data_IF_094646123728
#
_entry.id   IF_094646123728
#
_cell.length_a   1.000
_cell.length_b   1.000
_cell.length_c   1.000
_cell.angle_alpha   90.00
_cell.angle_beta   90.00
_cell.angle_gamma   90.00
#
_symmetry.space_group_name_H-M   'P 1'
#
loop_
_entity.id
_entity.type
_entity.pdbx_description
1 polymer ?
#
# COMPACT_ATOMS: atom_id res chain seq x y z
N UNK A 1 6.21 20.30 9.64
CA UNK A 1 5.27 18.80 8.70
C UNK A 1 4.22 18.87 8.51
N UNK A 2 3.92 18.41 7.11
CA UNK A 2 2.83 19.15 6.97
C UNK A 2 1.83 17.81 7.59
N UNK A 3 0.39 18.17 7.82
CA UNK A 3 -0.54 17.62 8.62
C UNK A 3 -1.20 16.74 7.54
N UNK A 4 -1.22 15.45 8.32
CA UNK A 4 -1.97 13.87 7.28
C UNK A 4 -3.42 13.90 7.25
N UNK A 5 -3.78 13.57 6.38
CA UNK A 5 -5.09 13.76 5.82
C UNK A 5 -5.57 12.13 5.45
N UNK A 6 -6.37 11.31 6.58
CA UNK A 6 -7.48 9.93 5.67
C UNK A 6 -7.69 10.64 4.42
N UNK A 7 -7.48 9.66 3.61
CA UNK A 7 -8.83 9.16 2.43
C UNK A 7 -9.77 7.73 2.89
N UNK A 8 -10.60 7.90 3.42
CA UNK A 8 -11.52 7.04 3.44
C UNK A 8 -11.22 5.82 2.32
N UNK A 9 -11.08 4.49 2.53
CA UNK A 9 -10.89 3.23 1.75
C UNK A 9 -12.34 2.34 2.45
N UNK A 10 -12.28 1.93 1.56
CA UNK A 10 -13.60 0.98 1.53
C UNK A 10 -13.52 -0.49 1.98
N UNK A 11 -13.81 -0.55 3.03
CA UNK A 11 -13.84 -1.97 3.60
C UNK A 11 -14.70 -3.01 3.16
N UNK A 12 -14.20 -3.54 1.86
CA UNK A 12 -14.38 -4.72 0.81
C UNK A 12 -13.16 -5.98 1.05
N UNK A 13 -12.71 -6.20 2.07
CA UNK A 13 -11.57 -7.23 1.96
C UNK A 13 -10.19 -6.43 1.16
N UNK A 14 -9.84 -6.07 0.40
CA UNK A 14 -9.14 -5.23 -0.39
C UNK A 14 -8.39 -3.99 0.22
N UNK A 15 -8.70 -3.21 2.04
CA UNK A 15 -8.52 -1.88 2.14
C UNK A 15 -6.76 -2.27 1.96
N UNK A 16 -6.35 -2.93 2.54
CA UNK A 16 -4.70 -2.92 2.83
C UNK A 16 -3.92 -2.48 1.27
N UNK A 17 -4.58 -3.68 0.19
CA UNK A 17 -4.03 -3.04 -0.85
C UNK A 17 -4.42 -2.01 -1.88
N UNK A 18 -5.32 -1.80 -1.61
CA UNK A 18 -6.13 -0.34 -1.92
C UNK A 18 -5.39 1.25 -1.47
N UNK A 19 -5.31 1.17 -0.01
CA UNK A 19 -4.39 1.92 0.71
C UNK A 19 -3.27 2.16 0.37
N UNK A 20 -2.13 1.15 -0.19
CA UNK A 20 -1.04 0.97 -0.68
C UNK A 20 -0.88 1.28 -1.95
N UNK A 21 -1.78 1.11 -2.80
CA UNK A 21 -1.60 1.25 -4.36
C UNK A 21 -1.92 2.88 -4.71
N UNK A 22 -3.15 3.32 -3.32
CA UNK A 22 -3.26 4.60 -3.94
C UNK A 22 -2.18 5.47 -3.28
N UNK A 23 -1.38 5.30 -2.33
CA UNK A 23 -0.36 5.95 -1.81
C UNK A 23 0.77 5.83 -2.50
N UNK A 24 0.75 4.73 -3.42
CA UNK A 24 1.83 4.77 -4.54
C UNK A 24 1.12 5.50 -5.50
N UNK A 25 0.37 5.82 -5.85
CA UNK A 25 -0.21 6.63 -6.76
C UNK A 25 0.32 8.57 -6.61
N UNK A 26 0.25 8.56 -5.61
CA UNK A 26 -0.18 10.03 -5.09
C UNK A 26 1.63 9.84 -4.96
N UNK A 27 2.83 8.97 -4.36
CA UNK A 27 4.21 9.40 -4.27
C UNK A 27 4.80 9.60 -5.43
N UNK A 28 3.74 9.10 -6.64
CA UNK A 28 4.38 9.42 -7.71
C UNK A 28 3.81 10.47 -8.58
N UNK A 29 3.22 11.37 -8.04
CA UNK A 29 2.46 12.66 -8.43
C UNK A 29 0.92 12.26 -9.25
N UNK A 30 0.98 11.31 -8.95
CA UNK A 30 -0.41 10.63 -9.97
C UNK A 30 -1.87 11.46 -9.04
N UNK A 31 -2.73 11.56 -10.48
CA UNK A 31 -4.22 12.13 -9.39
C UNK A 31 -4.32 10.93 -8.38
N UNK A 32 -5.45 11.03 -7.74
CA UNK A 32 -6.17 10.14 -6.64
C UNK A 32 -6.57 8.98 -7.70
N UNK A 33 -6.75 7.94 -7.50
CA UNK A 33 -7.35 7.23 -8.15
C UNK A 33 -8.64 6.79 -7.73
N UNK A 34 -10.05 6.48 -8.92
CA UNK A 34 -11.16 6.36 -8.63
C UNK A 34 -11.64 5.26 -7.96
N UNK A 35 -12.48 4.55 -7.73
CA UNK A 35 -12.94 3.73 -6.59
C UNK A 35 -12.73 2.25 -7.46
N UNK A 36 -13.02 2.16 -8.62
CA UNK A 36 -13.27 1.42 -9.24
C UNK A 36 -11.38 1.26 -9.93
N UNK A 37 -10.52 2.01 -10.34
CA UNK A 37 -9.18 2.32 -10.25
C UNK A 37 -8.62 1.14 -9.53
N UNK A 38 -8.94 1.94 -8.19
CA UNK A 38 -8.29 1.54 -6.31
C UNK A 38 -8.50 0.07 -6.68
N UNK A 39 -9.77 -0.70 -6.94
CA UNK A 39 -9.83 -2.09 -7.22
C UNK A 39 -9.20 -2.62 -7.74
N UNK A 40 -8.58 -2.15 -9.42
CA UNK A 40 -7.88 -2.80 -10.13
C UNK A 40 -6.65 -2.92 -9.68
N UNK A 41 -5.84 -1.57 -9.42
CA UNK A 41 -4.52 -1.53 -8.72
C UNK A 41 -4.55 -2.53 -7.50
N UNK A 42 -5.52 -2.69 -6.21
CA UNK A 42 -5.52 -3.71 -5.72
C UNK A 42 -5.65 -5.16 -6.08
N UNK A 43 -6.43 -6.06 -6.80
CA UNK A 43 -6.48 -6.83 -7.17
C UNK A 43 -5.00 -7.41 -7.89
N UNK A 44 -4.53 -6.07 -9.00
CA UNK A 44 -3.14 -6.33 -9.67
C UNK A 44 -1.88 -6.45 -8.44
N UNK A 45 -1.71 -5.70 -7.40
CA UNK A 45 -0.59 -5.42 -6.29
C UNK A 45 -0.84 -6.78 -5.63
N UNK A 46 -2.16 -7.66 -5.11
CA UNK A 46 -2.52 -8.62 -4.76
C UNK A 46 -1.94 -9.99 -5.25
N UNK A 47 -1.64 -10.17 -6.61
CA UNK A 47 -1.28 -11.10 -7.21
C UNK A 47 0.10 -10.98 -7.26
N UNK A 48 0.40 -9.53 -7.52
CA UNK A 48 2.28 -9.56 -7.52
C UNK A 48 2.63 -9.82 -6.16
N UNK A 49 1.76 -9.52 -5.18
CA UNK A 49 2.29 -9.91 -3.50
C UNK A 49 2.69 -11.38 -3.27
N UNK A 50 1.62 -12.02 -3.61
CA UNK A 50 1.35 -13.32 -3.46
C UNK A 50 2.43 -13.91 -4.60
N UNK A 51 3.31 -13.85 -6.18
CA UNK A 51 4.12 -14.18 -6.52
C UNK A 51 5.19 -13.25 -5.71
N UNK A 52 5.64 -12.63 -4.89
CA UNK A 52 6.59 -12.50 -4.28
C UNK A 52 7.16 -12.68 -3.05
N UNK A 53 5.72 -13.88 -2.50
CA UNK A 53 5.73 -14.31 -1.21
C UNK A 53 6.37 -15.81 -1.89
N UNK A 54 6.07 -16.25 -2.91
CA UNK A 54 6.78 -17.56 -3.81
C UNK A 54 8.30 -17.35 -4.11
N UNK A 55 8.63 -16.06 -4.63
CA UNK A 55 10.18 -15.88 -5.01
C UNK A 55 10.88 -15.96 -3.62
N UNK A 56 10.31 -15.16 -2.73
CA UNK A 56 10.96 -14.89 -1.11
C UNK A 56 10.94 -16.03 -0.43
N UNK A 57 9.86 -16.99 -0.92
CA UNK A 57 9.76 -18.39 0.35
C UNK A 57 10.73 -18.74 1.58
N UNK A 58 12.49 -18.59 1.11
CA UNK A 58 13.52 -18.63 1.80
C UNK A 58 13.06 -18.05 3.20
N UNK A 59 13.23 -16.37 2.84
CA UNK A 59 12.54 -15.48 3.74
C UNK A 59 11.99 -15.28 4.64
N UNK A 60 10.53 -15.68 4.24
CA UNK A 60 9.47 -15.59 4.65
C UNK A 60 8.43 -16.52 4.95
N UNK A 61 8.49 -17.74 4.86
CA UNK A 61 7.99 -19.19 5.30
C UNK A 61 7.93 -19.03 7.20
N UNK A 62 9.07 -18.76 7.63
CA UNK A 62 8.99 -18.64 9.06
C UNK A 62 8.53 -18.48 9.63
N UNK A 63 7.65 -17.10 9.48
CA UNK A 63 7.06 -16.28 9.96
C UNK A 63 5.45 -16.17 9.96
N UNK A 64 5.33 -17.22 8.72
CA UNK A 64 3.61 -16.97 7.88
C UNK A 64 3.18 -18.13 9.10
N UNK A 65 2.02 -18.16 9.46
CA UNK A 65 1.13 -19.04 9.93
C UNK A 65 0.51 -19.89 9.01
N UNK A 66 0.61 -21.24 9.50
CA UNK A 66 0.18 -22.50 8.61
C UNK A 66 1.15 -22.74 7.54
N UNK A 67 0.47 -23.73 6.73
CA UNK A 67 1.28 -23.76 5.62
C UNK A 67 1.08 -23.01 4.13
N UNK A 68 2.74 -22.70 3.75
CA UNK A 68 3.01 -22.07 2.61
C UNK A 68 2.19 -21.70 2.08
N UNK A 69 1.88 -22.42 0.94
CA UNK A 69 0.78 -22.65 -0.22
C UNK A 69 -0.50 -22.00 -0.14
N UNK A 70 -0.98 -22.79 0.69
CA UNK A 70 -2.12 -22.69 1.90
C UNK A 70 -2.43 -21.35 2.25
N UNK A 71 -1.57 -20.22 2.67
CA UNK A 71 -1.28 -19.24 2.59
C UNK A 71 -1.58 -18.45 1.56
N UNK A 72 -0.24 -18.64 0.61
CA UNK A 72 -0.53 -17.79 -0.34
C UNK A 72 -1.58 -17.96 -1.67
N UNK A 73 -2.11 -19.43 -1.69
CA UNK A 73 -3.64 -19.83 -2.03
C UNK A 73 -4.64 -18.75 -1.67
N UNK A 74 -4.75 -18.71 -0.22
CA UNK A 74 -5.67 -17.75 0.31
C UNK A 74 -5.57 -16.05 -0.02
N UNK A 75 -4.23 -15.92 0.12
CA UNK A 75 -3.94 -14.38 -0.20
C UNK A 75 -4.35 -13.74 -1.67
N UNK A 76 -4.27 -14.99 -2.38
CA UNK A 76 -5.04 -14.92 -3.89
C UNK A 76 -6.67 -14.24 -3.79
N UNK A 77 -6.89 -14.82 -2.76
CA UNK A 77 -8.68 -14.85 -2.98
C UNK A 77 -8.82 -12.48 -2.94
N UNK A 78 -9.38 -12.40 -3.38
CA UNK A 78 -9.88 -10.83 -3.37
C UNK A 78 -10.69 -10.65 -2.18
N UNK A 79 -11.19 -10.63 -1.32
CA UNK A 79 -11.29 -10.28 0.27
C UNK A 79 -10.59 -11.24 1.06
N UNK A 80 -9.71 -11.93 0.85
CA UNK A 80 -8.63 -12.35 1.91
C UNK A 80 -8.39 -10.82 2.74
N UNK A 81 -8.28 -10.94 4.03
CA UNK A 81 -7.83 -9.77 4.43
C UNK A 81 -5.78 -9.65 4.52
N UNK A 82 -5.15 -8.66 4.56
CA UNK A 82 -4.02 -8.43 4.51
C UNK A 82 -3.35 -8.08 5.52
N UNK A 83 -2.24 -8.05 6.24
CA UNK A 83 -1.36 -7.74 7.16
C UNK A 83 -0.37 -7.66 7.20
N UNK A 84 0.63 -7.47 8.34
CA UNK A 84 1.98 -6.96 7.91
C UNK A 84 3.16 -7.74 7.17
N UNK A 85 2.65 -9.45 6.72
CA UNK A 85 3.79 -9.89 5.79
C UNK A 85 3.41 -9.08 4.43
N UNK A 86 2.02 -8.60 4.13
CA UNK A 86 1.66 -8.37 3.17
C UNK A 86 2.02 -7.06 2.60
N UNK A 87 2.15 -5.79 4.04
CA UNK A 87 2.61 -4.66 3.56
C UNK A 87 4.28 -4.63 3.48
N UNK A 88 4.76 -5.96 4.40
CA UNK A 88 6.40 -5.91 3.57
C UNK A 88 6.75 -6.64 2.23
N UNK A 89 5.80 -7.42 1.91
CA UNK A 89 5.92 -8.02 -0.03
C UNK A 89 5.10 -6.78 -0.77
N UNK A 90 4.28 -5.78 -0.08
CA UNK A 90 4.21 -4.97 -0.92
C UNK A 90 5.19 -3.58 -1.20
N UNK A 91 6.22 -3.54 0.12
CA UNK A 91 6.85 -2.78 -0.22
C UNK A 91 8.15 -2.98 -1.13
N UNK A 92 8.36 -4.70 -1.07
CA UNK A 92 9.44 -5.00 -2.20
C UNK A 92 9.10 -4.85 -3.55
N UNK A 93 7.28 -5.04 -4.07
CA UNK A 93 6.83 -5.24 -5.33
C UNK A 93 6.90 -3.90 -5.98
N UNK A 94 6.75 -3.05 -4.99
CA UNK A 94 7.12 -1.37 -5.12
C UNK A 94 8.32 -0.83 -5.45
N UNK A 95 9.10 -1.56 -4.98
CA UNK A 95 10.82 -1.01 -4.76
C UNK A 95 10.63 0.59 -4.04
N UNK A 96 9.50 0.78 -2.95
CA UNK A 96 9.41 1.58 -1.97
C UNK A 96 9.09 1.64 -0.59
N UNK A 97 9.53 2.58 0.43
CA UNK A 97 9.58 2.32 1.93
C UNK A 97 7.73 2.95 2.00
N UNK A 98 7.54 1.56 3.07
CA UNK A 98 5.61 2.14 3.72
C UNK A 98 6.20 2.46 5.06
N UNK A 99 5.02 3.27 5.57
CA UNK A 99 4.77 3.91 7.15
C UNK A 99 4.09 3.10 7.39
N UNK A 100 3.15 2.46 8.34
CA UNK A 100 1.98 2.53 9.27
C UNK A 100 1.58 3.07 10.19
N UNK A 101 0.89 4.07 10.39
CA UNK A 101 0.17 5.02 11.08
C UNK A 101 -0.80 4.59 11.88
N UNK A 102 -1.65 5.10 13.20
CA UNK A 102 -2.30 4.44 14.07
C UNK A 102 -2.40 5.89 14.82
N UNK A 103 -3.64 6.57 15.08
CA UNK A 103 -4.22 6.89 16.30
C UNK A 103 -4.25 6.53 17.71
N UNK A 104 -3.09 7.22 18.80
CA UNK A 104 -3.61 6.41 20.23
C UNK A 104 -4.61 7.35 20.64
N UNK A 105 -4.95 7.06 21.85
CA UNK A 105 -6.00 7.91 22.89
C UNK A 105 -5.40 8.97 23.06
N UNK A 106 -6.03 10.34 22.91
CA UNK A 106 -6.02 11.50 23.15
C UNK A 106 -4.57 12.13 22.25
N UNK A 107 -4.53 11.51 20.95
CA UNK A 107 -3.23 12.29 20.39
C UNK A 107 -4.43 12.72 19.14
N UNK A 108 -3.68 13.77 18.63
CA UNK A 108 -4.21 14.63 17.86
C UNK A 108 -3.26 14.45 16.20
N UNK A 109 -2.49 13.73 16.46
CA UNK A 109 -1.66 12.97 15.22
C UNK A 109 -1.40 11.66 15.52
N UNK A 110 -1.52 10.76 13.99
CA UNK A 110 -1.54 9.45 14.25
C UNK A 110 0.19 9.38 14.70
N UNK A 111 0.89 8.20 14.78
CA UNK A 111 2.34 7.71 15.20
C UNK A 111 2.32 6.59 13.91
N UNK A 112 3.63 6.87 13.87
CA UNK A 112 4.21 5.17 12.98
C UNK A 112 4.55 4.12 14.05
N UNK A 113 3.77 3.28 13.87
CA UNK A 113 4.01 1.91 14.28
C UNK A 113 4.90 0.81 13.95
N UNK A 114 4.86 1.03 12.41
CA UNK A 114 5.61 0.05 11.44
C UNK A 114 6.35 0.41 10.41
N UNK A 115 7.02 0.33 9.84
CA UNK A 115 7.87 0.50 9.20
C UNK A 115 8.45 -0.55 8.11
N UNK A 116 8.59 -0.56 6.00
CA UNK A 116 8.78 -1.69 6.04
C UNK A 116 9.62 -1.39 4.72
N UNK A 117 11.09 -1.74 4.30
CA UNK A 117 11.34 -1.23 2.60
C UNK A 117 12.31 -0.45 3.08
N UNK A 118 12.65 -0.35 4.02
CA UNK A 118 13.46 1.10 4.79
C UNK A 118 14.77 1.12 3.24
N UNK A 119 15.59 -0.20 2.74
CA UNK A 119 16.30 -0.68 2.04
C UNK A 119 16.35 0.40 0.75
N UNK A 120 14.83 0.22 0.40
CA UNK A 120 14.53 1.17 -1.08
C UNK A 120 14.21 2.94 -0.70
N UNK A 121 15.18 3.22 0.42
CA UNK A 121 14.91 4.59 1.13
C UNK A 121 14.19 4.86 1.90
N UNK A 122 14.46 6.09 2.59
CA UNK A 122 13.22 6.69 3.95
C UNK A 122 12.65 7.90 3.03
N UNK A 123 12.51 8.30 2.22
CA UNK A 123 12.00 9.70 1.96
C UNK A 123 10.79 9.27 1.10
N UNK A 124 9.71 10.09 1.95
CA UNK A 124 8.66 10.30 1.00
C UNK A 124 7.95 8.83 1.06
N UNK A 125 7.55 8.19 1.99
CA UNK A 125 7.40 6.52 2.09
C UNK A 125 5.71 6.40 1.49
N UNK A 126 4.97 5.54 1.31
CA UNK A 126 3.55 5.34 1.54
C UNK A 126 3.60 5.04 2.61
N UNK A 127 2.09 5.98 3.10
CA UNK A 127 1.28 6.13 4.59
C UNK A 127 0.42 5.28 4.06
N UNK A 128 0.20 4.66 5.24
CA UNK A 128 -1.30 4.06 5.48
C UNK A 128 -1.93 4.22 7.04
N UNK A 129 -2.78 4.25 7.22
CA UNK A 129 -2.98 4.37 8.47
C UNK A 129 -3.88 3.29 9.00
N UNK A 130 -3.68 2.64 9.64
CA UNK A 130 -4.72 1.10 10.50
C UNK A 130 -4.80 1.93 11.78
N UNK A 131 -6.61 1.03 11.45
CA UNK A 131 -7.53 1.63 12.63
C UNK A 131 -7.36 0.76 14.18
N UNK A 132 -6.58 -0.30 14.09
CA UNK A 132 -6.02 -1.18 15.38
C UNK A 132 -7.17 -2.40 15.12
N UNK A 133 -8.20 -2.86 14.21
CA UNK A 133 -9.03 -3.82 13.85
C UNK A 133 -8.95 -4.56 12.71
N UNK A 134 -8.00 -4.13 12.02
CA UNK A 134 -7.89 -4.50 10.58
C UNK A 134 -8.71 -3.90 9.39
N UNK A 135 -8.37 -2.71 9.70
CA UNK A 135 -8.92 -1.65 8.44
C UNK A 135 -7.81 -0.82 7.86
N UNK A 136 -7.25 -0.69 6.63
CA UNK A 136 -6.63 0.38 6.33
C UNK A 136 -6.97 1.25 5.47
N UNK A 137 -6.77 2.65 5.90
CA UNK A 137 -6.78 3.58 5.32
C UNK A 137 -5.36 4.31 4.23
N UNK A 138 -5.66 5.34 3.29
CA UNK A 138 -4.42 6.05 3.13
C UNK A 138 -4.50 7.19 3.23
N UNK A 139 -3.05 7.49 3.64
CA UNK A 139 -2.32 8.40 4.27
C UNK A 139 -1.98 9.51 3.31
N UNK A 140 -1.90 10.93 3.48
CA UNK A 140 -1.24 11.94 2.49
C UNK A 140 -1.06 13.31 3.43
N UNK A 141 0.18 13.88 2.56
CA UNK A 141 0.09 15.03 3.31
C UNK A 141 -1.12 15.84 2.83
N UNK A 142 -1.29 16.74 4.14
CA UNK A 142 -2.74 17.95 3.14
C UNK A 142 -1.97 18.53 2.56
N UNK A 143 -2.68 18.78 1.31
CA UNK A 143 -1.90 19.78 0.29
C UNK A 143 -3.10 20.76 0.34
N UNK A 144 -2.56 22.29 1.00
CA UNK A 144 -3.29 23.31 1.37
C UNK A 144 -3.35 23.61 -0.11
N UNK A 145 -4.59 23.80 -0.60
CA UNK A 145 -4.84 24.07 -2.44
C UNK A 145 -4.22 24.86 -2.70
N UNK A 146 -2.95 24.85 -3.50
CA UNK A 146 -2.62 25.28 -4.57
C UNK A 146 -3.22 25.15 -5.85
N UNK A 147 -3.69 26.03 -5.85
CA UNK A 147 -4.30 26.28 -7.78
C UNK A 147 -3.55 26.06 -8.42
N UNK A 148 -3.23 25.10 -9.15
CA UNK A 148 -2.15 25.04 -10.36
C UNK A 148 -2.56 23.47 -11.46
N UNK A 149 -3.13 23.61 -11.92
CA UNK A 149 -3.14 22.83 -13.46
C UNK A 149 -3.40 21.66 -13.76
N UNK A 150 -4.56 21.65 -14.16
CA UNK A 150 -4.50 20.36 -14.70
C UNK A 150 -4.64 20.27 -16.34
N UNK A 151 -3.39 19.36 -16.17
CA UNK A 151 -2.74 18.13 -17.69
C UNK A 151 -3.48 16.69 -17.38
N UNK A 152 -4.38 16.47 -18.53
CA UNK A 152 -5.19 15.39 -18.11
C UNK A 152 -3.85 14.62 -18.90
N UNK A 153 -3.54 13.51 -18.34
CA UNK A 153 -2.53 12.50 -18.93
C UNK A 153 -3.62 11.39 -18.81
N UNK A 154 -3.71 10.56 -19.88
CA UNK A 154 -4.13 9.34 -19.98
C UNK A 154 -3.57 8.47 -19.46
N UNK A 155 -4.65 7.70 -18.37
CA UNK A 155 -4.22 6.30 -17.85
C UNK A 155 -3.56 5.46 -18.73
N UNK A 156 -2.20 5.24 -18.32
CA UNK A 156 -1.70 3.56 -19.12
C UNK A 156 -1.24 3.08 -18.52
N UNK A 157 -1.60 1.92 -18.37
CA UNK A 157 -1.66 0.48 -18.11
C UNK A 157 -0.54 0.57 -16.73
N UNK A 158 -0.97 0.10 -15.68
CA UNK A 158 -0.15 0.08 -14.31
C UNK A 158 0.99 -0.89 -14.64
N UNK A 159 1.22 -2.15 -15.81
CA UNK A 159 1.82 -2.81 -16.29
C UNK A 159 3.09 -1.93 -16.85
N UNK A 160 3.03 -0.68 -17.15
CA UNK A 160 4.12 0.37 -17.16
C UNK A 160 5.34 0.91 -16.14
N UNK A 161 4.37 0.52 -15.35
CA UNK A 161 5.10 1.53 -13.59
C UNK A 161 6.06 0.46 -12.87
N UNK A 162 5.59 -0.99 -12.84
CA UNK A 162 6.83 -1.86 -12.21
C UNK A 162 7.52 -2.35 -12.78
N UNK A 163 7.79 -2.41 -13.95
CA UNK A 163 8.97 -2.89 -14.89
C UNK A 163 10.36 -1.99 -14.91
N UNK A 164 10.42 -0.79 -14.51
CA UNK A 164 11.25 0.03 -14.85
C UNK A 164 12.43 0.24 -13.24
N UNK A 165 11.79 -0.94 -11.77
CA UNK A 165 13.05 -0.85 -10.83
C UNK A 165 13.79 -2.08 -10.71
N UNK A 166 14.46 -2.49 -11.91
CA UNK A 166 15.72 -3.38 -11.86
C UNK A 166 16.45 -2.93 -13.22
N UNK A 167 16.60 -2.02 -12.91
CA UNK A 167 17.98 -1.38 -13.79
C UNK A 167 19.14 -0.65 -13.28
#
# INVERSE_FOLDING_TARGET
MLPLTSSGITGDGRCLFRSVAYGACIRRGKQSPSDSVQKELADELRAKVADEFIKRRGDTEWFLEGNFESYVRKMRKPHAWGGEPELLMCSHVLGMPITVHMYTKGADNPRIIAEYGQEYGKDNPVRVLYDGYGHYDALQPSLERSVANRRMTRYVSFFYYFSRAAA
#
